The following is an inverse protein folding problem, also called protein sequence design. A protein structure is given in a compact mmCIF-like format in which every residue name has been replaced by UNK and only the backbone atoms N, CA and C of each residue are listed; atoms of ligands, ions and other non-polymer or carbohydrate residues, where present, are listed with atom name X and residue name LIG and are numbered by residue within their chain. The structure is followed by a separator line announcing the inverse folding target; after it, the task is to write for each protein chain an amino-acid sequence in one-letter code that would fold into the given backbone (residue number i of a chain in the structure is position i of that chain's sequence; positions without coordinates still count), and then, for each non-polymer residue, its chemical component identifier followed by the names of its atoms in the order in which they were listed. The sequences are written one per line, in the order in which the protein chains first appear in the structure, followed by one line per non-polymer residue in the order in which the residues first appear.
data_IF_206745288504
#
_entry.id   IF_206745288504
#
_cell.length_a   1.000
_cell.length_b   1.000
_cell.length_c   1.000
_cell.angle_alpha   90.00
_cell.angle_beta   90.00
_cell.angle_gamma   90.00
#
_symmetry.space_group_name_H-M   'P 1'
#
loop_
_entity.id
_entity.type
_entity.pdbx_description
1 polymer ?
#
# COMPACT_ATOMS: atom_id res chain seq x y z
N UNK A 1 -0.50 -15.60 1.85
CA UNK A 1 -1.39 -16.43 2.94
C UNK A 1 -0.50 -18.13 2.57
N UNK A 2 -0.08 -18.57 1.65
CA UNK A 2 0.37 -19.72 2.19
C UNK A 2 2.11 -19.81 2.88
N UNK A 3 2.59 -18.94 2.52
CA UNK A 3 4.28 -18.98 2.87
C UNK A 3 3.65 -18.30 4.47
N UNK A 4 2.69 -17.72 5.04
CA UNK A 4 2.52 -17.38 6.01
C UNK A 4 1.79 -18.35 6.97
N UNK A 5 1.06 -19.26 6.85
CA UNK A 5 0.60 -20.55 7.32
C UNK A 5 1.65 -21.32 7.45
N UNK A 6 3.04 -21.42 6.47
CA UNK A 6 4.46 -22.17 6.84
C UNK A 6 5.11 -21.79 7.19
N UNK A 7 4.91 -20.41 7.40
CA UNK A 7 6.24 -19.99 9.05
C UNK A 7 5.52 -19.89 10.00
N UNK A 8 3.75 -19.76 10.07
CA UNK A 8 3.77 -20.47 11.41
C UNK A 8 3.58 -21.09 11.94
N UNK A 9 3.60 -22.49 11.09
CA UNK A 9 3.97 -24.00 11.27
C UNK A 9 4.88 -24.50 11.59
N UNK A 10 5.74 -23.67 10.75
CA UNK A 10 7.35 -24.51 10.63
C UNK A 10 8.18 -23.86 11.87
N UNK A 11 7.89 -22.55 11.96
CA UNK A 11 8.95 -21.48 12.72
C UNK A 11 8.32 -21.33 13.72
N UNK A 12 7.01 -22.24 14.13
CA UNK A 12 6.95 -21.81 15.53
C UNK A 12 6.27 -20.58 15.98
N UNK A 13 6.25 -19.45 14.84
CA UNK A 13 5.82 -17.92 15.27
C UNK A 13 4.47 -18.22 15.77
N UNK A 14 4.78 -17.60 17.18
CA UNK A 14 2.90 -17.54 17.16
C UNK A 14 2.72 -15.63 16.84
N UNK A 15 1.16 -15.90 16.17
CA UNK A 15 0.68 -14.69 16.13
C UNK A 15 -0.12 -14.51 17.47
N UNK A 16 0.61 -13.54 17.97
CA UNK A 16 -0.18 -12.89 19.25
C UNK A 16 -1.16 -12.69 19.20
N UNK A 17 -1.66 -11.58 18.08
CA UNK A 17 -3.00 -11.44 17.87
C UNK A 17 -4.00 -11.52 16.66
N UNK A 18 -4.81 -11.43 16.28
CA UNK A 18 -5.90 -11.43 15.73
C UNK A 18 -5.44 -11.60 14.16
N UNK A 19 -5.96 -12.71 13.78
CA UNK A 19 -5.32 -12.85 12.10
C UNK A 19 -6.04 -12.27 11.12
N UNK A 20 -7.55 -11.87 12.03
CA UNK A 20 -8.55 -11.16 10.59
C UNK A 20 -8.39 -9.65 10.53
N UNK A 21 -7.21 -8.69 11.45
CA UNK A 21 -7.19 -7.80 11.44
C UNK A 21 -6.01 -7.63 10.61
N UNK A 22 -5.62 -8.56 9.88
CA UNK A 22 -4.15 -8.52 8.87
C UNK A 22 -4.72 -8.43 7.59
N UNK A 23 -5.98 -9.48 7.58
CA UNK A 23 -6.64 -9.33 6.45
C UNK A 23 -7.29 -7.95 5.86
N UNK A 24 -7.82 -7.50 7.22
CA UNK A 24 -8.14 -6.07 7.20
C UNK A 24 -7.45 -4.99 6.94
N UNK A 25 -5.89 -4.71 7.35
CA UNK A 25 -5.27 -4.33 7.23
C UNK A 25 -4.77 -4.68 5.45
N UNK A 26 -4.51 -5.70 4.96
CA UNK A 26 -4.26 -5.98 3.66
C UNK A 26 -5.43 -5.73 2.58
N UNK A 27 -6.75 -5.59 3.27
CA UNK A 27 -7.72 -5.16 2.47
C UNK A 27 -7.76 -3.63 2.13
N UNK A 28 -7.39 -2.75 2.87
CA UNK A 28 -7.66 -1.53 2.99
C UNK A 28 -6.26 -0.53 2.03
N UNK A 29 -4.86 -1.88 2.25
CA UNK A 29 -3.61 -1.79 1.53
C UNK A 29 -3.88 -1.66 0.22
N UNK A 30 -4.90 -2.68 -0.53
CA UNK A 30 -5.01 -3.27 -1.59
C UNK A 30 -5.43 -1.89 -2.32
N UNK A 31 -6.78 -1.41 -1.73
CA UNK A 31 -7.27 -0.29 -2.34
C UNK A 31 -7.04 0.84 -2.16
N UNK A 32 -5.56 1.08 -1.39
CA UNK A 32 -4.65 1.99 -1.07
C UNK A 32 -3.95 2.33 -2.43
N UNK A 33 -2.86 0.97 -2.72
CA UNK A 33 -2.49 0.77 -3.40
C UNK A 33 -2.96 0.97 -5.34
N UNK A 34 -3.77 0.57 -5.44
CA UNK A 34 -4.67 0.36 -6.53
C UNK A 34 -5.25 2.00 -6.76
N UNK A 35 -5.10 2.45 -5.99
CA UNK A 35 -5.85 3.87 -6.28
C UNK A 35 -4.57 4.55 -6.49
N UNK A 36 -3.57 4.29 -6.34
CA UNK A 36 -1.67 5.13 -7.15
C UNK A 36 -1.78 4.61 -7.86
N UNK A 37 -2.10 3.68 -8.14
CA UNK A 37 -2.08 2.43 -9.63
C UNK A 37 -3.18 3.71 -10.89
N UNK A 38 -4.14 3.50 -10.43
CA UNK A 38 -5.43 5.08 -10.68
C UNK A 38 -4.87 5.96 -11.19
N UNK A 39 -3.82 6.47 -10.38
CA UNK A 39 -3.49 8.18 -10.22
C UNK A 39 -2.79 7.72 -12.08
N UNK A 40 -1.56 7.02 -11.51
CA UNK A 40 -0.59 7.20 -12.53
C UNK A 40 -0.77 6.71 -13.70
N UNK A 41 -1.94 5.87 -14.03
CA UNK A 41 -2.52 5.67 -15.37
C UNK A 41 -3.78 6.71 -15.89
N UNK A 42 -4.09 7.67 -15.08
CA UNK A 42 -4.81 9.12 -15.29
C UNK A 42 -3.91 10.17 -15.80
N UNK A 43 -2.67 10.16 -15.58
CA UNK A 43 -1.41 10.86 -16.00
C UNK A 43 -0.59 10.53 -17.15
N UNK A 44 -0.54 9.25 -17.48
CA UNK A 44 0.73 8.83 -18.49
C UNK A 44 -0.58 8.63 -19.48
N UNK A 45 0.42 8.65 -20.81
CA UNK A 45 0.04 8.63 -22.03
C UNK A 45 -0.17 7.46 -22.77
N UNK A 46 0.01 6.12 -22.19
CA UNK A 46 0.05 4.98 -22.42
C UNK A 46 -0.45 3.83 -21.39
N UNK A 47 -1.01 2.65 -21.17
CA UNK A 47 -1.03 2.21 -20.36
C UNK A 47 0.30 0.99 -20.22
N UNK A 48 0.89 0.92 -20.90
CA UNK A 48 2.30 0.91 -20.88
C UNK A 48 3.38 1.31 -20.29
N UNK A 49 2.83 2.43 -20.72
CA UNK A 49 3.66 3.62 -19.96
C UNK A 49 3.47 3.62 -18.31
N UNK A 50 2.28 3.57 -17.38
CA UNK A 50 1.57 3.24 -16.55
C UNK A 50 2.30 2.14 -15.65
N UNK A 51 2.22 0.96 -16.51
CA UNK A 51 2.74 -0.21 -15.84
C UNK A 51 4.35 -0.13 -16.02
N UNK A 52 4.83 0.15 -16.39
CA UNK A 52 5.98 0.64 -16.32
C UNK A 52 6.73 1.40 -15.30
N UNK A 53 5.70 2.42 -15.30
CA UNK A 53 5.81 3.60 -14.23
C UNK A 53 5.50 3.21 -12.26
N UNK A 54 4.38 1.86 -12.53
CA UNK A 54 3.98 1.42 -11.07
C UNK A 54 5.23 0.35 -10.68
N UNK A 55 5.71 -0.25 -11.82
CA UNK A 55 7.12 -1.33 -11.17
C UNK A 55 7.91 -0.22 -10.84
N UNK A 56 8.59 0.41 -11.28
CA UNK A 56 9.26 1.53 -10.82
C UNK A 56 9.21 2.41 -9.62
N UNK A 57 8.22 2.49 -9.12
CA UNK A 57 7.32 2.54 -7.46
C UNK A 57 7.22 1.84 -6.78
N UNK A 58 6.70 0.56 -7.26
CA UNK A 58 6.94 -0.46 -6.33
C UNK A 58 8.59 -0.56 -5.69
N UNK A 59 9.51 -0.82 -6.71
CA UNK A 59 10.95 -1.01 -6.37
C UNK A 59 11.48 -0.25 -5.61
N UNK A 60 11.06 1.66 -5.35
CA UNK A 60 11.05 2.45 -4.33
C UNK A 60 10.57 2.45 -3.01
N UNK A 61 9.37 2.23 -3.25
CA UNK A 61 8.56 1.92 -2.23
C UNK A 61 8.96 0.35 -1.43
N UNK A 62 9.08 -0.49 -1.83
CA UNK A 62 10.04 -2.00 -1.51
C UNK A 62 11.26 -1.45 -0.45
N UNK A 63 11.96 -0.79 -1.20
CA UNK A 63 13.15 -0.40 -0.60
C UNK A 63 13.06 0.19 0.49
N UNK A 64 12.28 1.42 0.93
CA UNK A 64 12.11 2.04 1.85
C UNK A 64 10.64 2.12 2.66
N UNK A 65 10.17 1.16 2.37
CA UNK A 65 8.94 -0.02 3.21
C UNK A 65 9.28 0.20 4.46
N UNK A 66 10.64 0.06 5.34
CA UNK A 66 10.89 -0.37 6.16
C UNK A 66 11.45 -2.26 6.63
N UNK A 67 11.01 -2.75 5.28
CA UNK A 67 11.96 -4.14 5.55
C UNK A 67 13.31 -3.95 5.26
N UNK A 68 13.78 -3.18 4.54
CA UNK A 68 15.35 -3.42 4.18
C UNK A 68 15.75 -2.47 5.56
N UNK A 69 15.52 -1.42 5.61
CA UNK A 69 16.37 -0.33 6.68
C UNK A 69 15.11 0.11 7.74
N UNK A 70 15.15 0.14 9.22
CA UNK A 70 14.24 0.20 9.83
C UNK A 70 13.62 1.75 9.91
N UNK A 71 12.59 2.03 9.48
CA UNK A 71 12.24 3.47 9.92
C UNK A 71 12.95 4.53 10.56
N UNK A 72 13.04 4.07 11.86
CA UNK A 72 13.61 5.02 12.90
C UNK A 72 15.54 5.19 12.30
N UNK A 73 15.78 4.09 11.56
CA UNK A 73 17.20 4.67 11.40
C UNK A 73 17.74 5.21 9.77
N UNK A 74 16.33 5.27 9.38
CA UNK A 74 16.18 6.24 7.69
C UNK A 74 17.04 7.61 7.91
N UNK A 75 17.69 8.07 6.68
CA UNK A 75 18.36 9.63 6.78
C UNK A 75 16.44 10.45 6.71
N UNK A 76 16.42 11.72 7.12
CA UNK A 76 15.61 12.60 6.59
C UNK A 76 14.74 12.33 5.08
N UNK A 77 15.29 12.71 3.85
CA UNK A 77 14.73 12.35 3.21
C UNK A 77 14.03 10.90 2.78
N UNK A 78 14.74 9.70 2.97
CA UNK A 78 14.32 8.03 2.83
C UNK A 78 12.76 8.27 3.56
N UNK A 79 12.99 8.75 5.19
CA UNK A 79 11.81 8.98 6.27
C UNK A 79 10.69 9.59 5.39
N UNK A 80 10.70 10.48 4.72
CA UNK A 80 9.84 11.11 3.96
C UNK A 80 9.00 10.37 3.01
N UNK A 81 10.06 9.58 2.01
CA UNK A 81 9.31 8.71 0.96
C UNK A 81 8.57 7.85 1.64
N UNK A 82 9.29 7.31 3.23
CA UNK A 82 8.80 5.79 3.42
C UNK A 82 7.02 6.04 4.18
N UNK A 83 7.44 7.48 4.79
CA UNK A 83 6.18 7.61 5.56
C UNK A 83 4.54 8.63 4.06
N UNK A 84 5.17 8.50 3.30
CA UNK A 84 3.98 8.78 1.67
C UNK A 84 3.65 7.42 1.16
N UNK A 85 4.14 6.43 1.61
CA UNK A 85 4.00 5.42 0.69
C UNK A 85 3.24 4.56 1.54
N UNK A 86 1.79 4.19 1.34
CA UNK A 86 0.89 2.96 1.79
C UNK A 86 1.61 1.58 2.25
N UNK A 87 2.57 0.98 1.45
CA UNK A 87 3.06 0.31 2.07
C UNK A 87 3.75 -0.31 3.32
N UNK A 88 4.24 1.16 3.79
CA UNK A 88 5.02 1.21 5.12
C UNK A 88 4.10 1.24 6.18
N UNK A 89 2.72 1.79 6.13
CA UNK A 89 1.87 1.72 7.27
C UNK A 89 1.45 0.12 7.68
N UNK A 90 1.32 -0.55 6.63
CA UNK A 90 0.72 -1.69 6.03
C UNK A 90 1.30 -2.72 6.53
N UNK A 91 2.88 -3.02 6.57
CA UNK A 91 3.74 -2.92 7.47
C UNK A 91 3.82 -2.89 8.99
N UNK A 92 4.43 -1.84 8.90
CA UNK A 92 4.09 -1.21 10.33
C UNK A 92 3.21 -2.18 11.41
N UNK A 93 1.83 -1.98 10.58
CA UNK A 93 0.45 -2.29 11.20
C UNK A 93 0.61 -3.77 11.40
N UNK A 94 0.98 -4.82 10.36
CA UNK A 94 1.45 -6.48 10.24
C UNK A 94 2.37 -7.11 11.35
N UNK A 95 3.34 -5.86 11.44
CA UNK A 95 4.17 -6.48 12.21
C UNK A 95 3.98 -6.08 13.48
N UNK A 96 3.53 -4.74 14.12
CA UNK A 96 2.72 -4.79 15.11
C UNK A 96 1.77 -5.73 15.17
N UNK A 97 0.67 -6.42 14.61
CA UNK A 97 -0.43 -7.48 14.96
C UNK A 97 0.49 -9.32 14.79
N UNK A 98 1.41 -8.93 14.30
CA UNK A 98 2.46 -10.61 14.71
C UNK A 98 2.96 -10.72 15.97
N UNK A 99 4.03 -9.38 16.35
CA UNK A 99 4.64 -8.84 17.71
C UNK A 99 3.66 -8.73 19.03
N UNK A 100 2.58 -7.90 18.62
CA UNK A 100 2.32 -7.29 19.87
C UNK A 100 0.56 -7.81 19.69
N UNK A 101 0.07 -7.58 21.01
CA UNK A 101 -1.45 -7.98 21.30
C UNK A 101 -1.64 -6.54 20.78
N UNK A 102 -2.36 -6.36 19.49
CA UNK A 102 -2.83 -4.81 19.28
C UNK A 102 -4.46 -4.72 19.24
N UNK A 103 -4.83 -3.51 20.12
CA UNK A 103 -6.29 -3.28 19.71
C UNK A 103 -7.34 -3.22 18.99
N UNK A 104 -8.29 -3.03 18.90
CA UNK A 104 -8.98 -2.53 17.09
C UNK A 104 -8.71 -1.24 16.80
N UNK A 105 -8.64 -0.42 17.97
CA UNK A 105 -8.76 0.77 17.77
C UNK A 105 -7.25 1.17 17.14
N UNK A 106 -6.30 0.74 17.32
CA UNK A 106 -5.00 0.86 16.24
C UNK A 106 -5.38 0.27 15.19
N UNK A 107 -5.77 -0.84 14.71
CA UNK A 107 -6.05 -1.13 13.61
C UNK A 107 -6.76 -0.26 12.38
N UNK A 108 -8.19 -0.02 13.40
CA UNK A 108 -9.15 1.10 12.67
C UNK A 108 -8.23 2.39 12.18
N UNK A 109 -7.18 2.83 12.86
CA UNK A 109 -6.40 4.06 12.72
C UNK A 109 -5.62 3.98 11.23
N UNK A 110 -4.94 2.73 11.23
CA UNK A 110 -4.54 2.42 9.82
C UNK A 110 -5.12 2.48 8.94
N UNK A 111 -6.15 1.72 9.40
CA UNK A 111 -7.11 1.16 7.87
C UNK A 111 -8.10 3.10 7.71
N UNK A 112 -8.18 3.46 8.30
CA UNK A 112 -8.60 5.01 8.03
C UNK A 112 -7.46 6.06 7.33
N UNK A 113 -6.13 5.45 7.97
CA UNK A 113 -5.33 6.40 7.31
C UNK A 113 -4.57 6.08 6.02
N UNK A 114 -5.08 4.35 5.36
CA UNK A 114 -5.19 3.84 4.38
C UNK A 114 -6.35 4.36 3.12
N UNK A 115 -7.45 4.82 3.70
CA UNK A 115 -8.40 5.27 3.24
C UNK A 115 -8.55 6.17 2.62
N UNK A 116 -7.12 7.63 3.36
CA UNK A 116 -6.79 8.74 2.52
C UNK A 116 -6.36 8.89 1.53
N UNK A 117 -5.65 8.36 0.79
CA UNK A 117 -5.23 7.54 -0.52
C UNK A 117 -6.09 7.34 -1.03
N UNK A 118 -7.15 6.52 -1.57
CA UNK A 118 -7.93 6.68 -2.55
C UNK A 118 -9.24 7.98 -2.81
N UNK A 119 -9.38 8.31 -1.04
CA UNK A 119 -10.40 9.47 -1.29
C UNK A 119 -9.47 11.04 -2.19
N UNK A 120 -8.16 11.04 -1.77
CA UNK A 120 -7.04 12.01 -2.25
C UNK A 120 -7.08 12.00 -3.38
N UNK A 121 -6.44 10.67 -4.22
CA UNK A 121 -6.48 10.64 -5.71
C UNK A 121 -7.78 10.57 -6.78
N UNK A 122 -9.07 10.10 -5.80
CA UNK A 122 -10.37 10.25 -6.54
C UNK A 122 -10.77 11.38 -6.92
N UNK A 123 -10.07 12.59 -5.85
CA UNK A 123 -10.43 13.70 -6.29
C UNK A 123 -9.40 14.32 -7.24
N UNK A 124 -8.11 13.96 -7.14
CA UNK A 124 -7.39 14.38 -7.87
C UNK A 124 -7.79 14.27 -9.68
N UNK A 125 -8.18 12.91 -9.57
CA UNK A 125 -8.35 12.40 -10.77
C UNK A 125 -9.53 12.20 -11.32
N UNK A 126 -10.66 12.97 -10.74
CA UNK A 126 -11.73 12.79 -11.37
C UNK A 126 -12.15 13.22 -12.71
N UNK A 127 -11.21 14.66 -13.06
CA UNK A 127 -11.76 15.56 -14.56
C UNK A 127 -10.37 14.48 -15.33
N UNK A 128 -9.70 13.76 -15.21
CA UNK A 128 -8.81 13.26 -16.14
C UNK A 128 -9.21 11.85 -16.52
N UNK A 129 -9.74 11.07 -15.58
CA UNK A 129 -10.37 10.07 -15.62
C UNK A 129 -11.22 9.91 -16.86
N UNK A 130 -12.10 10.46 -17.21
CA UNK A 130 -13.21 10.15 -18.18
C UNK A 130 -12.53 10.66 -19.61
N UNK A 131 -12.10 11.72 -18.92
CA UNK A 131 -11.00 12.69 -21.03
C UNK A 131 -10.07 11.05 -21.43
N UNK A 132 -9.31 10.52 -20.34
CA UNK A 132 -8.67 9.42 -20.67
C UNK A 132 -9.43 8.32 -21.04
N UNK A 133 -10.48 8.10 -20.78
CA UNK A 133 -11.02 6.45 -20.70
C UNK A 133 -12.08 6.96 -22.48
N UNK A 134 -12.29 8.30 -22.83
CA UNK A 134 -12.68 8.71 -23.82
C UNK A 134 -11.50 8.76 -24.72
N UNK A 135 -10.62 8.80 -24.82
CA UNK A 135 -9.35 8.70 -25.74
C UNK A 135 -8.68 7.22 -25.57
N UNK A 136 -9.25 6.23 -25.18
CA UNK A 136 -8.87 5.15 -25.09
C UNK A 136 -10.39 4.29 -25.94
N UNK A 137 -11.34 4.65 -26.08
CA UNK A 137 -12.64 3.92 -26.47
C UNK A 137 -13.11 4.99 -27.94
N UNK A 138 -12.47 6.17 -27.60
CA UNK A 138 -12.26 6.55 -29.61
C UNK A 138 -11.11 6.25 -30.28
N UNK A 139 -10.88 5.45 -30.22
CA UNK A 139 -9.75 4.44 -31.00
C UNK A 139 -10.50 3.53 -31.62
N UNK A 140 -11.90 3.95 -32.46
CA UNK A 140 -12.10 3.17 -33.48
C UNK A 140 -12.63 4.51 -34.77
#
# INVERSE_FOLDING_TARGET
MVELAALVHFSGAKVNGNPLYMILVGFFYIIAAQSIGLLLFAFTNSAITAYSMIGMLVSIALAFSGMAVPELSMILPARIISNLEPLTHALNAMFDIFLREVSLQGILYVCTLLLIYPFAIALLVRKRIFKRLELQVGVV
#
